data_IF_122949416110
#
_entry.id   IF_122949416110
#
_cell.length_a   1.000
_cell.length_b   1.000
_cell.length_c   1.000
_cell.angle_alpha   90.00
_cell.angle_beta   90.00
_cell.angle_gamma   90.00
#
_symmetry.space_group_name_H-M   'P 1'
#
loop_
_entity.id
_entity.type
_entity.pdbx_description
1 polymer ?
#
# COMPACT_ATOMS: atom_id res chain seq x y z
N UNK A 1 15.31 29.83 -6.36
CA UNK A 1 15.39 28.26 -6.62
C UNK A 1 14.06 28.33 -6.21
N UNK A 2 13.27 27.31 -6.82
CA UNK A 2 12.50 27.13 -6.89
C UNK A 2 12.25 25.54 -5.90
N UNK A 3 11.61 25.66 -4.30
CA UNK A 3 11.61 24.42 -3.79
C UNK A 3 10.72 23.71 -3.95
N UNK A 4 10.93 22.62 -4.44
CA UNK A 4 10.13 21.24 -4.38
C UNK A 4 10.30 20.31 -3.62
N UNK A 5 9.34 20.43 -2.36
CA UNK A 5 9.18 19.61 -1.67
C UNK A 5 7.91 18.73 -1.69
N UNK A 6 8.04 17.18 -1.95
CA UNK A 6 6.86 16.50 -2.25
C UNK A 6 6.77 15.58 -1.30
N UNK A 7 5.55 15.72 -0.60
CA UNK A 7 5.06 14.51 0.41
C UNK A 7 4.06 13.48 -0.52
N UNK A 8 4.83 12.28 -0.56
CA UNK A 8 3.83 10.73 -1.11
C UNK A 8 3.23 10.30 0.17
N UNK A 9 2.33 10.61 -0.09
CA UNK A 9 1.02 9.33 1.02
C UNK A 9 1.55 7.73 0.47
N UNK A 10 2.03 6.80 1.38
CA UNK A 10 2.23 5.26 1.41
C UNK A 10 0.98 4.31 1.61
N UNK A 11 0.60 3.41 0.72
CA UNK A 11 -0.82 2.74 0.94
C UNK A 11 -0.23 1.56 0.77
N UNK A 12 -0.49 0.97 1.34
CA UNK A 12 -0.12 -0.88 1.38
C UNK A 12 -1.40 -1.46 0.96
N UNK A 13 -1.54 -2.54 0.47
CA UNK A 13 -2.74 -3.34 -0.05
C UNK A 13 -2.66 -4.22 0.45
N UNK A 14 -4.00 -4.82 0.65
CA UNK A 14 -4.05 -6.41 0.54
C UNK A 14 -5.30 -6.99 0.05
N UNK A 15 -5.77 -8.06 0.18
CA UNK A 15 -7.10 -8.95 -0.45
C UNK A 15 -7.83 -8.57 0.58
N UNK A 16 -8.83 -8.73 0.30
CA UNK A 16 -10.19 -8.39 1.28
C UNK A 16 -10.89 -9.70 1.32
N UNK A 17 -11.00 -10.82 0.63
CA UNK A 17 -11.01 -12.35 0.83
C UNK A 17 -10.44 -13.27 1.82
N UNK A 18 -11.56 -13.79 2.40
CA UNK A 18 -10.98 -15.02 3.14
C UNK A 18 -9.53 -15.62 2.57
N UNK A 19 -8.53 -15.89 3.44
CA UNK A 19 -7.39 -15.98 2.93
C UNK A 19 -7.21 -17.76 2.79
N UNK A 20 -6.81 -18.59 2.16
CA UNK A 20 -6.95 -19.78 2.16
C UNK A 20 -5.46 -20.59 2.44
N UNK A 21 -4.85 -21.66 2.82
CA UNK A 21 -4.08 -22.08 3.29
C UNK A 21 -2.97 -21.88 2.03
N UNK A 22 -1.59 -21.03 2.22
CA UNK A 22 -0.97 -20.53 0.96
C UNK A 22 -1.73 -19.90 0.20
N UNK A 23 -2.26 -19.10 0.18
CA UNK A 23 -2.87 -17.86 -0.29
C UNK A 23 -3.42 -16.78 0.22
N UNK A 24 -3.20 -15.59 -0.31
CA UNK A 24 -3.45 -14.28 0.21
C UNK A 24 -3.23 -14.30 1.92
N UNK A 25 -1.86 -14.75 2.46
CA UNK A 25 -2.36 -14.73 4.36
C UNK A 25 -2.19 -13.34 4.01
N UNK A 26 -2.88 -12.83 5.10
CA UNK A 26 -3.47 -11.48 5.79
C UNK A 26 -1.91 -10.85 6.72
N UNK A 27 -1.95 -11.88 7.36
CA UNK A 27 -0.62 -11.70 8.28
C UNK A 27 0.42 -11.36 7.55
N UNK A 28 1.02 -12.06 6.70
CA UNK A 28 2.15 -11.91 6.45
C UNK A 28 2.13 -10.54 5.70
N UNK A 29 1.20 -10.18 4.30
CA UNK A 29 0.60 -9.09 3.60
C UNK A 29 0.72 -7.71 4.63
N UNK A 30 0.23 -7.91 5.52
CA UNK A 30 0.26 -6.76 6.87
C UNK A 30 1.65 -6.89 7.29
N UNK A 31 2.00 -7.15 7.74
CA UNK A 31 3.55 -7.45 7.91
C UNK A 31 4.66 -6.59 6.65
N UNK A 32 4.57 -7.20 5.62
CA UNK A 32 5.34 -6.87 4.21
C UNK A 32 4.99 -5.30 4.02
N UNK A 33 3.35 -4.77 4.13
CA UNK A 33 3.45 -3.69 4.15
C UNK A 33 4.02 -2.33 4.99
N UNK A 34 3.49 -2.90 6.05
CA UNK A 34 4.48 -2.24 7.39
C UNK A 34 6.16 -1.85 6.88
N UNK A 35 6.59 -3.21 6.86
CA UNK A 35 7.79 -3.07 6.77
C UNK A 35 8.51 -2.52 5.56
N UNK A 36 7.46 -2.45 4.60
CA UNK A 36 8.06 -1.76 3.39
C UNK A 36 7.79 -0.33 3.55
N UNK A 37 6.68 -0.10 3.95
CA UNK A 37 6.71 1.38 4.28
C UNK A 37 7.83 2.02 5.16
N UNK A 38 8.18 1.30 6.21
CA UNK A 38 9.19 1.33 7.23
C UNK A 38 10.89 1.53 6.11
N UNK A 39 10.98 0.54 5.31
CA UNK A 39 12.07 0.72 4.70
C UNK A 39 11.86 2.28 3.54
N UNK A 40 10.72 1.86 3.09
CA UNK A 40 10.64 3.81 2.25
C UNK A 40 11.43 5.09 2.66
N UNK A 41 10.37 4.85 3.98
CA UNK A 41 10.64 6.33 4.76
C UNK A 41 11.98 6.24 5.39
N UNK A 42 12.50 5.23 6.38
CA UNK A 42 13.98 5.16 6.39
C UNK A 42 15.03 5.57 5.56
N UNK A 43 15.03 5.02 3.86
CA UNK A 43 15.84 5.08 2.92
C UNK A 43 15.83 6.21 1.94
N UNK A 44 14.46 6.97 1.78
CA UNK A 44 14.04 7.82 0.72
C UNK A 44 13.44 9.10 1.13
N UNK A 45 13.39 9.61 2.81
CA UNK A 45 13.24 10.67 3.37
C UNK A 45 14.68 11.10 3.02
N UNK A 46 14.08 12.97 2.63
CA UNK A 46 15.10 13.97 2.65
C UNK A 46 14.32 15.37 2.66
N UNK A 47 15.08 16.21 2.44
CA UNK A 47 14.52 17.86 2.46
C UNK A 47 14.13 17.87 1.15
N UNK A 48 13.75 17.20 0.39
CA UNK A 48 12.87 17.48 -0.53
C UNK A 48 11.51 16.89 -0.93
N UNK A 49 11.74 14.86 -0.15
CA UNK A 49 10.64 14.38 -0.07
C UNK A 49 10.66 13.81 0.99
N UNK A 50 8.85 13.87 1.61
CA UNK A 50 8.54 13.48 3.01
C UNK A 50 7.66 11.86 2.49
N UNK A 51 7.09 11.73 3.47
CA UNK A 51 6.53 10.30 2.97
C UNK A 51 4.73 10.50 4.20
N UNK A 52 3.84 10.25 4.44
CA UNK A 52 2.94 10.10 5.01
C UNK A 52 2.36 8.65 5.18
N UNK A 53 2.40 7.95 6.26
CA UNK A 53 1.73 6.63 6.32
C UNK A 53 0.10 6.71 6.88
N UNK A 54 -0.15 5.03 7.11
CA UNK A 54 -1.43 4.75 7.81
C UNK A 54 -1.43 4.84 8.89
N UNK A 55 -0.42 5.05 9.84
CA UNK A 55 -0.14 4.46 11.52
C UNK A 55 -1.37 5.17 12.09
N UNK A 56 -2.48 4.61 13.20
CA UNK A 56 -3.13 5.31 13.59
C UNK A 56 -4.06 5.61 12.83
N UNK A 57 -4.36 5.47 11.12
CA UNK A 57 -5.51 6.26 10.54
C UNK A 57 -6.39 5.14 10.29
N UNK A 58 -5.69 3.51 9.67
CA UNK A 58 -6.99 2.35 9.38
C UNK A 58 -6.40 1.74 9.64
N UNK A 59 -7.53 0.44 10.34
CA UNK A 59 -7.31 -0.52 11.18
C UNK A 59 -5.78 -1.36 10.50
N UNK A 60 -4.63 -2.31 10.90
CA UNK A 60 -3.97 -2.56 10.40
C UNK A 60 -2.37 -1.92 9.57
N UNK A 61 -2.52 -0.82 9.80
CA UNK A 61 -2.20 0.22 8.59
C UNK A 61 -2.28 -0.19 7.15
N UNK A 62 -2.64 -0.91 6.61
CA UNK A 62 -3.21 -1.35 5.16
C UNK A 62 -4.18 -1.69 4.71
N UNK A 63 -4.50 -0.82 3.75
CA UNK A 63 -5.81 -0.78 2.88
C UNK A 63 -6.41 -2.02 2.30
N UNK A 64 -7.48 -2.41 2.63
CA UNK A 64 -8.18 -3.60 2.05
C UNK A 64 -10.00 -3.24 2.04
N UNK A 65 -9.87 -2.93 2.41
CA UNK A 65 -11.94 -2.06 2.23
C UNK A 65 -11.81 -1.27 1.31
N UNK A 66 -13.10 -0.54 0.85
CA UNK A 66 -13.79 0.82 0.59
C UNK A 66 -14.19 1.36 1.51
N UNK A 67 -14.74 0.79 2.48
CA UNK A 67 -15.06 1.73 3.80
C UNK A 67 -13.71 2.28 4.40
N UNK A 68 -12.94 2.10 4.38
CA UNK A 68 -11.16 3.42 5.04
C UNK A 68 -11.02 4.02 3.90
N UNK A 69 -11.13 4.04 2.81
CA UNK A 69 -11.07 4.60 1.97
C UNK A 69 -10.98 6.40 1.94
N UNK A 70 -12.38 6.71 2.44
CA UNK A 70 -12.73 8.49 3.11
C UNK A 70 -11.91 8.62 4.00
N UNK A 71 -11.05 7.56 5.07
CA UNK A 71 -10.27 7.90 6.43
C UNK A 71 -8.97 7.87 5.68
N UNK A 72 -8.56 7.61 4.91
CA UNK A 72 -7.30 7.59 3.86
C UNK A 72 -7.17 9.05 3.42
N UNK A 73 -8.25 9.46 2.53
CA UNK A 73 -8.28 10.33 1.58
C UNK A 73 -8.32 11.64 2.99
N UNK A 74 -8.89 11.48 3.55
CA UNK A 74 -8.94 12.77 4.71
C UNK A 74 -7.91 12.98 5.64
N UNK A 75 -7.03 12.08 5.93
CA UNK A 75 -5.94 11.92 6.37
C UNK A 75 -4.90 12.62 5.47
N UNK A 76 -4.78 11.97 4.25
CA UNK A 76 -3.81 12.79 2.92
C UNK A 76 -3.85 13.77 2.49
N UNK A 77 -5.45 14.79 2.85
CA UNK A 77 -5.94 16.03 2.57
C UNK A 77 -4.92 16.63 3.64
N UNK A 78 -5.56 16.22 5.54
CA UNK A 78 -4.89 17.12 6.17
C UNK A 78 -3.22 17.17 6.39
N UNK A 79 -2.81 16.01 5.63
CA UNK A 79 -1.03 16.18 5.50
C UNK A 79 -0.77 16.93 4.11
N UNK A 80 -1.28 17.09 3.76
CA UNK A 80 -1.41 17.96 2.00
C UNK A 80 -0.19 17.26 1.73
N UNK A 81 -0.70 15.75 0.86
CA UNK A 81 0.36 14.51 0.59
C UNK A 81 -0.37 14.91 -1.33
N UNK A 82 1.00 15.07 -2.45
CA UNK A 82 0.99 15.71 -3.37
C UNK A 82 0.94 14.52 -4.26
N UNK A 83 1.49 13.51 -4.30
CA UNK A 83 0.85 11.82 -4.81
C UNK A 83 1.03 10.71 -3.70
N UNK A 84 0.18 9.78 -4.52
CA UNK A 84 -0.01 8.37 -3.26
C UNK A 84 0.86 7.48 -3.98
N UNK A 85 1.50 6.52 -3.49
CA UNK A 85 2.19 5.36 -3.75
C UNK A 85 1.31 3.97 -3.01
N UNK A 86 0.48 3.33 -4.64
CA UNK A 86 -0.21 1.94 -4.04
C UNK A 86 0.63 0.84 -3.88
N UNK A 87 0.96 0.25 -2.61
CA UNK A 87 2.33 -0.94 -2.98
C UNK A 87 0.93 -2.23 -2.44
N UNK A 88 1.16 -3.14 -3.81
CA UNK A 88 0.34 -4.29 -2.90
C UNK A 88 1.10 -4.77 -2.59
N UNK A 89 0.86 -5.14 -1.46
CA UNK A 89 1.52 -6.31 -0.51
C UNK A 89 1.20 -7.95 -0.59
N UNK A 90 0.41 -8.00 -0.95
CA UNK A 90 -0.53 -9.35 -1.51
C UNK A 90 -0.95 -8.90 -2.84
N UNK A 91 -1.54 -9.98 -3.65
CA UNK A 91 -3.10 -9.79 -4.36
C UNK A 91 -3.55 -8.55 -4.70
N UNK A 92 -3.71 -7.30 -3.31
CA UNK A 92 -4.50 -6.53 -2.76
C UNK A 92 -6.37 -6.25 -3.50
N UNK A 93 -6.78 -5.08 -3.35
CA UNK A 93 -7.74 -4.56 -3.83
C UNK A 93 -7.68 -3.80 -4.74
N UNK A 94 -8.37 -4.09 -6.10
CA UNK A 94 -8.51 -3.12 -6.94
C UNK A 94 -9.68 -2.16 -6.86
N UNK A 95 -10.57 -2.21 -6.17
CA UNK A 95 -11.55 -1.73 -5.88
C UNK A 95 -11.64 -0.69 -5.07
N UNK A 96 -11.04 -1.12 -3.60
CA UNK A 96 -10.06 0.41 -3.10
C UNK A 96 -9.24 1.19 -3.45
N UNK A 97 -7.85 0.82 -4.34
CA UNK A 97 -7.27 1.67 -5.05
C UNK A 97 -7.88 2.44 -5.59
N UNK A 98 -8.82 2.21 -6.91
CA UNK A 98 -9.49 2.38 -7.51
C UNK A 98 -10.18 3.93 -6.96
N UNK A 99 -10.78 3.51 -6.16
CA UNK A 99 -11.52 4.32 -5.34
C UNK A 99 -10.92 5.28 -4.87
N UNK A 100 -9.59 4.97 -4.05
CA UNK A 100 -8.76 6.10 -3.33
C UNK A 100 -8.14 6.85 -4.44
N UNK A 101 -7.68 6.52 -5.66
CA UNK A 101 -6.77 7.39 -6.73
C UNK A 101 -7.94 8.30 -7.28
N UNK A 102 -8.96 7.52 -7.41
CA UNK A 102 -10.09 9.00 -7.84
C UNK A 102 -10.75 9.91 -6.95
N UNK A 103 -10.78 9.47 -5.70
CA UNK A 103 -11.08 10.56 -4.60
C UNK A 103 -9.98 11.28 -4.63
N UNK A 104 -8.56 10.74 -4.25
CA UNK A 104 -7.50 11.70 -4.43
C UNK A 104 -7.23 12.79 -5.29
N UNK A 105 -7.68 12.65 -6.28
CA UNK A 105 -7.30 13.32 -7.94
C UNK A 105 -5.91 13.12 -8.05
N UNK A 106 -4.91 12.84 -7.50
CA UNK A 106 -3.18 12.82 -7.18
C UNK A 106 -2.71 11.94 -8.01
N UNK A 107 -1.49 12.47 -8.44
CA UNK A 107 -0.87 11.59 -9.41
C UNK A 107 -0.57 9.95 -8.08
N UNK A 108 -0.93 8.85 -9.12
CA UNK A 108 -0.84 7.79 -8.75
C UNK A 108 0.49 7.14 -8.76
N UNK A 109 1.17 6.18 -8.02
CA UNK A 109 2.18 5.23 -8.58
C UNK A 109 1.35 3.86 -7.78
N UNK A 110 1.07 2.36 -8.65
CA UNK A 110 0.78 1.01 -8.35
C UNK A 110 2.77 0.60 -8.78
N UNK A 111 2.78 -0.32 -7.30
CA UNK A 111 3.92 -1.02 -7.52
C UNK A 111 3.35 -2.73 -6.66
N UNK A 112 3.76 -3.78 -7.74
CA UNK A 112 3.76 -4.73 -6.70
C UNK A 112 5.08 -5.36 -6.96
N UNK A 113 5.58 -5.36 -5.09
CA UNK A 113 7.04 -5.88 -5.70
C UNK A 113 6.67 -7.06 -6.01
N UNK A 114 8.56 -7.84 -6.10
CA UNK A 114 8.86 -8.97 -6.26
C UNK A 114 8.14 -10.31 -5.12
N UNK A 115 7.32 -11.21 -5.47
CA UNK A 115 6.78 -12.42 -4.49
C UNK A 115 7.83 -13.24 -3.79
N UNK A 116 7.76 -13.55 -3.11
CA UNK A 116 8.67 -14.72 -2.50
C UNK A 116 8.23 -16.06 -2.97
N UNK A 117 9.48 -17.08 -3.04
CA UNK A 117 9.31 -18.21 -3.68
C UNK A 117 8.35 -18.99 -3.42
N UNK A 118 8.12 -19.71 -4.23
CA UNK A 118 6.41 -21.05 -3.94
C UNK A 118 6.61 -21.28 -2.67
N UNK A 119 5.91 -21.79 -2.10
CA UNK A 119 6.20 -22.81 -0.56
C UNK A 119 6.72 -24.18 -1.66
N UNK A 120 7.87 -25.00 -1.02
CA UNK A 120 8.09 -26.15 -1.00
C UNK A 120 7.01 -27.23 -1.57
N UNK A 121 6.39 -27.42 -0.57
CA UNK A 121 5.28 -28.22 0.06
C UNK A 121 4.21 -28.14 -0.88
N UNK A 122 3.75 -27.27 -1.52
CA UNK A 122 2.06 -27.36 -2.33
C UNK A 122 2.28 -25.89 -3.34
N UNK A 123 3.52 -25.22 -3.85
CA UNK A 123 3.98 -24.35 -4.92
C UNK A 123 2.97 -23.13 -4.81
N UNK A 124 2.38 -22.96 -3.69
CA UNK A 124 1.67 -21.87 -3.27
C UNK A 124 2.46 -20.44 -3.23
N UNK A 125 2.41 -19.32 -3.16
CA UNK A 125 2.70 -18.15 -2.76
C UNK A 125 1.67 -17.25 -2.17
N UNK A 126 2.06 -17.03 -0.46
CA UNK A 126 1.45 -16.07 0.35
C UNK A 126 1.38 -15.04 -0.48
N UNK A 127 2.12 -14.37 -1.22
CA UNK A 127 1.78 -12.59 -1.64
C UNK A 127 0.99 -12.48 -2.50
N UNK A 128 1.50 -12.83 -3.74
CA UNK A 128 0.60 -12.86 -5.17
C UNK A 128 0.84 -11.46 -5.91
N UNK A 129 2.22 -10.54 -5.44
CA UNK A 129 1.93 -9.24 -5.96
C UNK A 129 1.56 -8.73 -7.23
N UNK A 130 2.43 -8.87 -7.60
CA UNK A 130 2.48 -8.92 -8.99
C UNK A 130 0.92 -9.33 -10.43
N UNK A 131 0.26 -10.51 -9.48
CA UNK A 131 -0.89 -10.70 -10.43
C UNK A 131 -1.95 -9.31 -10.30
N UNK A 132 -2.11 -8.90 -8.80
CA UNK A 132 -2.82 -7.56 -8.58
C UNK A 132 -2.83 -6.66 -9.37
N UNK A 133 -1.61 -6.36 -10.05
CA UNK A 133 -1.45 -5.45 -11.31
C UNK A 133 -2.07 -5.36 -12.63
N UNK A 134 -2.93 -6.83 -12.94
CA UNK A 134 -3.24 -6.66 -13.94
C UNK A 134 -4.39 -6.58 -14.54
#
# INVERSE_FOLDING_TARGET
MLNYNVKIGLVPLRRDCTPRPGQFNWEIAEERGRNTVAYIESNYSSDMVTFADLKGVIDVEVLWSCSDVDKVCKHFSEQNVDAVFLIAANFGNEEAAGELAKKMGKPVLLWGPQDDAPDERDGMRNTDSQCGLF
#
